data_IF_521006848715
#
_entry.id   IF_521006848715
#
_cell.length_a   1.000
_cell.length_b   1.000
_cell.length_c   1.000
_cell.angle_alpha   90.00
_cell.angle_beta   90.00
_cell.angle_gamma   90.00
#
_symmetry.space_group_name_H-M   'P 1'
#
loop_
_entity.id
_entity.type
_entity.pdbx_description
1 polymer ?
#
# COMPACT_ATOMS: atom_id res chain seq x y z
N UNK A 1 11.72 9.93 18.31
CA UNK A 1 12.57 8.18 18.07
C UNK A 1 11.08 7.54 18.29
N UNK A 2 10.72 7.19 17.46
CA UNK A 2 9.61 6.16 16.86
C UNK A 2 9.62 5.22 16.16
N UNK A 3 11.11 4.93 16.87
CA UNK A 3 11.69 3.56 15.59
C UNK A 3 10.45 2.19 15.98
N UNK A 4 9.70 2.19 17.16
CA UNK A 4 8.84 1.25 17.50
C UNK A 4 7.90 0.53 16.54
N UNK A 5 7.27 1.33 16.21
CA UNK A 5 5.96 1.74 15.27
C UNK A 5 6.57 0.94 13.54
N UNK A 6 7.73 1.17 13.47
CA UNK A 6 8.19 0.20 12.51
C UNK A 6 8.80 -0.83 12.90
N UNK A 7 9.10 -1.12 13.81
CA UNK A 7 9.29 -2.73 14.46
C UNK A 7 8.83 -3.75 14.28
N UNK A 8 7.39 -3.11 14.40
CA UNK A 8 6.44 -4.29 14.24
C UNK A 8 6.13 -4.48 12.45
N UNK A 9 5.81 -6.08 12.08
CA UNK A 9 5.54 -6.34 11.18
C UNK A 9 4.98 -5.80 9.82
N UNK A 10 4.85 -4.99 9.57
CA UNK A 10 3.77 -3.98 9.10
C UNK A 10 3.31 -3.92 7.92
N UNK A 11 4.87 -4.75 6.82
CA UNK A 11 4.52 -4.49 5.78
C UNK A 11 3.86 -6.30 5.52
N UNK A 12 3.85 -6.89 6.65
CA UNK A 12 2.76 -8.37 6.08
C UNK A 12 1.58 -7.32 6.59
N UNK A 13 1.18 -6.65 7.73
CA UNK A 13 0.33 -6.55 8.10
C UNK A 13 -0.89 -5.52 7.23
N UNK A 14 0.19 -4.69 5.66
CA UNK A 14 -0.30 -4.12 4.97
C UNK A 14 -0.74 -5.11 4.06
N UNK A 15 -0.15 -5.83 3.77
CA UNK A 15 -0.28 -7.09 2.54
C UNK A 15 -1.50 -7.77 2.89
N UNK A 16 -1.86 -8.01 4.27
CA UNK A 16 -3.07 -8.76 4.50
C UNK A 16 -4.35 -7.91 4.22
N UNK A 17 -4.16 -6.43 4.83
CA UNK A 17 -5.44 -5.57 4.61
C UNK A 17 -5.28 -5.19 3.44
N UNK A 18 -4.61 -4.97 2.06
CA UNK A 18 -4.86 -5.03 0.73
C UNK A 18 -5.80 -6.57 0.09
N UNK A 19 -5.55 -7.30 0.69
CA UNK A 19 -6.08 -8.71 0.17
C UNK A 19 -7.20 -9.25 0.44
N UNK A 20 -8.05 -8.14 1.73
CA UNK A 20 -8.91 -8.38 2.43
C UNK A 20 -9.87 -8.05 1.52
N UNK A 21 -11.26 -8.69 2.07
CA UNK A 21 -12.90 -8.76 1.19
C UNK A 21 -13.13 -7.37 1.32
N UNK A 22 -13.05 -6.88 2.34
CA UNK A 22 -13.60 -5.27 2.81
C UNK A 22 -13.33 -3.65 2.07
N UNK A 23 -13.62 -3.78 1.51
CA UNK A 23 -13.15 -2.21 0.50
C UNK A 23 -13.15 -1.23 1.36
N UNK A 24 -13.08 -0.95 2.49
CA UNK A 24 -13.06 0.12 3.64
C UNK A 24 -11.66 -0.25 4.18
N UNK A 25 -11.08 -1.56 3.88
CA UNK A 25 -9.85 -2.17 5.09
C UNK A 25 -8.79 -2.09 3.99
N UNK A 26 -8.94 -2.44 2.64
CA UNK A 26 -8.34 -1.92 1.31
C UNK A 26 -7.88 -0.34 0.98
N UNK A 27 -8.94 0.39 1.05
CA UNK A 27 -9.04 1.68 1.03
C UNK A 27 -8.26 2.52 1.81
N UNK A 28 -8.49 1.94 3.29
CA UNK A 28 -7.33 2.65 4.21
C UNK A 28 -5.61 1.91 4.25
N UNK A 29 -5.76 1.11 3.84
CA UNK A 29 -4.29 0.06 3.55
C UNK A 29 -3.60 0.89 2.52
N UNK A 30 -4.25 1.09 1.16
CA UNK A 30 -4.14 1.83 0.34
C UNK A 30 -3.81 2.93 0.62
N UNK A 31 -4.51 4.30 1.20
CA UNK A 31 -4.22 5.23 1.46
C UNK A 31 -2.88 5.35 2.66
N UNK A 32 -2.88 4.58 3.59
CA UNK A 32 -1.26 4.38 4.22
C UNK A 32 -0.23 4.21 4.10
N UNK A 33 -0.44 2.65 2.71
CA UNK A 33 0.65 2.92 1.84
C UNK A 33 1.06 4.14 0.95
N UNK A 34 0.32 4.39 0.49
CA UNK A 34 0.73 5.76 -0.44
C UNK A 34 1.56 6.79 0.42
N UNK A 35 0.81 7.15 1.62
CA UNK A 35 1.51 8.15 2.58
C UNK A 35 3.18 7.77 2.89
N UNK A 36 3.04 6.39 2.87
CA UNK A 36 4.33 5.63 3.46
C UNK A 36 5.40 5.72 2.29
N UNK A 37 5.51 5.91 1.22
CA UNK A 37 5.56 5.97 0.05
C UNK A 37 6.26 7.60 -0.31
N UNK A 38 4.83 8.18 -0.36
CA UNK A 38 5.33 9.89 -0.57
C UNK A 38 6.10 10.79 0.24
N UNK A 39 5.60 10.36 1.22
CA UNK A 39 6.24 11.21 2.61
C UNK A 39 7.27 10.80 3.25
N UNK A 40 7.40 9.52 3.26
CA UNK A 40 8.44 8.68 4.00
C UNK A 40 10.27 8.92 3.40
N UNK A 41 11.05 8.04 4.08
CA UNK A 41 11.92 8.25 3.64
C UNK A 41 12.71 7.05 1.98
N UNK A 42 13.28 7.02 1.31
CA UNK A 42 13.40 6.75 0.13
C UNK A 42 13.57 5.07 0.36
N UNK A 43 14.34 4.61 1.21
CA UNK A 43 14.56 3.36 1.87
C UNK A 43 13.32 2.58 1.63
N UNK A 44 11.74 3.29 2.22
CA UNK A 44 10.34 3.00 2.01
C UNK A 44 10.09 2.42 0.94
N UNK A 45 10.37 2.97 -0.05
CA UNK A 45 9.77 2.67 -1.93
C UNK A 45 10.36 1.42 -1.93
N UNK A 46 12.12 1.20 -1.43
CA UNK A 46 12.39 -0.27 -2.43
C UNK A 46 12.26 -1.20 -1.10
N UNK A 47 11.62 -1.00 -0.13
CA UNK A 47 10.78 -1.87 0.81
C UNK A 47 9.55 -2.23 0.31
N UNK A 48 8.64 -1.24 -0.30
CA UNK A 48 7.32 -1.17 -0.36
C UNK A 48 7.05 -2.19 -2.00
N UNK A 49 8.43 -1.56 -2.49
CA UNK A 49 8.29 -2.65 -3.93
C UNK A 49 8.31 -3.67 -3.43
N UNK A 50 9.17 -4.50 -2.81
CA UNK A 50 9.95 -5.64 -2.33
C UNK A 50 8.36 -6.49 -1.71
N UNK A 51 7.74 -5.85 -0.72
CA UNK A 51 6.44 -6.41 0.20
C UNK A 51 5.15 -6.37 -0.24
N UNK A 52 5.01 -4.97 -1.22
CA UNK A 52 3.42 -5.46 -1.92
C UNK A 52 3.10 -5.97 -2.66
N UNK A 53 1.77 -6.63 -2.54
CA UNK A 53 1.41 -7.35 -3.49
C UNK A 53 1.21 -6.72 -4.89
N UNK A 54 2.33 -6.68 -5.73
CA UNK A 54 1.87 -5.69 -7.30
C UNK A 54 0.86 -6.63 -7.88
N UNK A 55 0.59 -8.08 -8.06
CA UNK A 55 -0.51 -8.20 -8.87
C UNK A 55 -1.97 -7.63 -8.18
N UNK A 56 -2.22 -7.93 -7.00
CA UNK A 56 -3.46 -7.36 -6.21
C UNK A 56 -3.35 -5.78 -6.54
N UNK A 57 -2.27 -4.90 -6.49
CA UNK A 57 -2.34 -3.87 -6.50
C UNK A 57 -2.85 -3.34 -8.05
N UNK A 58 -2.49 -4.28 -8.86
CA UNK A 58 -2.98 -4.06 -10.32
C UNK A 58 -4.43 -4.35 -10.54
N UNK A 59 -5.27 -6.03 -9.89
CA UNK A 59 -6.52 -6.07 -9.67
C UNK A 59 -6.95 -4.86 -9.38
N UNK A 60 -6.40 -4.39 -8.34
CA UNK A 60 -7.36 -2.90 -7.68
C UNK A 60 -7.19 -1.74 -8.70
N UNK A 61 -6.18 -1.62 -9.74
CA UNK A 61 -6.37 -0.33 -10.49
C UNK A 61 -7.68 -0.39 -11.33
N UNK A 62 -8.39 -1.60 -11.78
CA UNK A 62 -9.76 -1.69 -12.23
C UNK A 62 -11.07 -1.95 -10.77
N UNK A 63 -10.74 -1.91 -10.26
CA UNK A 63 -11.85 -1.59 -8.99
C UNK A 63 -12.61 -0.21 -9.45
N UNK A 64 -14.42 -0.75 -8.65
CA UNK A 64 -15.57 0.12 -9.06
C UNK A 64 -15.84 1.00 -8.59
N UNK A 65 -14.76 1.16 -6.69
CA UNK A 65 -15.08 2.19 -6.40
C UNK A 65 -13.28 3.19 -6.86
N UNK A 66 -13.85 4.41 -7.20
CA UNK A 66 -12.65 5.38 -7.64
C UNK A 66 -11.82 5.58 -7.33
N UNK A 67 -11.77 5.61 -5.73
CA UNK A 67 -10.92 6.36 -4.82
C UNK A 67 -10.16 4.73 -4.48
N UNK A 68 -10.47 3.64 -4.60
CA UNK A 68 -9.77 2.80 -4.50
C UNK A 68 -8.69 2.07 -5.96
N UNK A 69 -9.10 2.36 -6.97
CA UNK A 69 -8.84 2.34 -8.31
C UNK A 69 -7.67 3.40 -8.56
N UNK A 70 -7.45 4.95 -8.11
CA UNK A 70 -6.86 5.98 -8.05
C UNK A 70 -5.90 5.74 -7.04
N UNK A 71 -6.12 5.42 -6.20
CA UNK A 71 -5.03 5.05 -4.77
C UNK A 71 -4.08 3.98 -5.26
N UNK A 72 -4.40 2.78 -5.84
CA UNK A 72 -3.86 1.71 -6.46
C UNK A 72 -3.03 2.04 -8.03
N UNK A 73 -3.41 2.78 -8.51
CA UNK A 73 -3.02 3.64 -9.78
C UNK A 73 -1.53 4.18 -9.44
N UNK A 74 -1.82 5.04 -8.12
CA UNK A 74 -0.97 6.19 -8.21
C UNK A 74 0.13 5.27 -7.26
N UNK A 75 -0.09 4.27 -6.46
CA UNK A 75 0.74 3.32 -6.12
C UNK A 75 2.27 2.58 -6.92
N UNK A 76 1.43 2.14 -8.19
CA UNK A 76 2.01 1.25 -9.26
C UNK A 76 2.59 2.50 -9.89
N UNK A 77 2.41 3.54 -9.96
CA UNK A 77 2.96 4.60 -10.65
C UNK A 77 4.35 5.10 -9.72
N UNK A 78 4.14 4.93 -8.43
CA UNK A 78 5.51 5.74 -7.62
C UNK A 78 6.13 4.77 -7.69
N UNK A 79 5.96 3.23 -7.30
CA UNK A 79 7.18 2.08 -7.88
C UNK A 79 7.77 1.97 -8.36
N UNK A 80 7.20 2.14 -9.92
CA UNK A 80 7.96 1.67 -11.60
C UNK A 80 7.22 1.03 -11.98
#
# INVERSE_FOLDING_TARGET
>A
NHSDILSGDYHNDITKFITQKYDLIVDYALQLVLNVITRGQLQNIDIARSYLPIRRLGELTEHSDPIISENAKAIINTLG
#
